data_IF_901818806170
#
_entry.id   IF_901818806170
#
_cell.length_a   1.000
_cell.length_b   1.000
_cell.length_c   1.000
_cell.angle_alpha   90.00
_cell.angle_beta   90.00
_cell.angle_gamma   90.00
#
_symmetry.space_group_name_H-M   'P 1'
#
loop_
_entity.id
_entity.type
_entity.pdbx_description
1 polymer ?
#
# COMPACT_ATOMS: atom_id res chain seq x y z
N UNK A 1 -12.67 28.35 -11.24
CA UNK A 1 -13.18 27.72 -10.22
C UNK A 1 -13.61 25.99 -10.59
N UNK A 2 -13.39 25.68 -11.75
CA UNK A 2 -13.80 24.72 -12.47
C UNK A 2 -12.59 23.24 -12.21
N UNK A 3 -11.52 23.92 -11.61
CA UNK A 3 -10.07 22.23 -11.24
C UNK A 3 -10.20 21.64 -10.00
N UNK A 4 -11.09 22.30 -8.97
CA UNK A 4 -11.51 21.24 -8.08
C UNK A 4 -12.51 19.79 -7.84
N UNK A 5 -13.40 20.63 -8.79
CA UNK A 5 -14.48 19.49 -8.90
C UNK A 5 -14.06 18.40 -9.31
N UNK A 6 -13.47 18.12 -11.16
CA UNK A 6 -12.77 16.97 -11.32
C UNK A 6 -11.69 16.58 -10.80
N UNK A 7 -11.19 16.97 -9.38
CA UNK A 7 -9.90 16.41 -8.74
C UNK A 7 -10.83 15.57 -7.87
N UNK A 8 -12.30 15.97 -7.11
CA UNK A 8 -12.47 15.02 -5.96
C UNK A 8 -13.98 13.48 -6.88
N UNK A 9 -13.67 14.05 -7.81
CA UNK A 9 -14.78 12.66 -8.84
C UNK A 9 -13.50 11.47 -9.07
N UNK A 10 -12.11 12.23 -9.12
CA UNK A 10 -11.04 11.11 -9.78
C UNK A 10 -10.44 10.31 -8.37
N UNK A 11 -10.82 10.84 -6.82
CA UNK A 11 -10.53 10.10 -6.03
C UNK A 11 -11.48 9.29 -5.55
N UNK A 12 -12.67 9.66 -5.71
CA UNK A 12 -13.91 8.74 -5.75
C UNK A 12 -13.88 7.53 -6.65
N UNK A 13 -13.35 8.03 -7.59
CA UNK A 13 -14.10 7.14 -8.63
C UNK A 13 -12.37 6.15 -8.60
N UNK A 14 -11.27 6.37 -8.29
CA UNK A 14 -10.09 5.46 -8.15
C UNK A 14 -10.45 4.40 -6.50
N UNK A 15 -11.00 5.04 -5.98
CA UNK A 15 -12.09 3.94 -4.73
C UNK A 15 -12.60 2.92 -5.24
N UNK A 16 -13.55 3.63 -6.29
CA UNK A 16 -14.71 2.55 -6.40
C UNK A 16 -14.11 1.84 -8.22
N UNK A 17 -13.57 2.10 -8.30
CA UNK A 17 -13.04 1.57 -9.85
C UNK A 17 -11.55 0.72 -9.61
N UNK A 18 -10.72 1.07 -8.49
CA UNK A 18 -9.02 0.04 -8.31
C UNK A 18 -9.90 -1.21 -7.84
N UNK A 19 -10.83 -2.07 -8.22
CA UNK A 19 -10.49 -3.69 -8.47
C UNK A 19 -9.15 -4.27 -8.44
N UNK A 20 -8.16 -4.06 -8.63
CA UNK A 20 -6.90 -4.16 -9.55
C UNK A 20 -5.70 -3.33 -8.48
N UNK A 21 -6.17 -2.56 -7.54
CA UNK A 21 -5.02 -2.08 -6.80
C UNK A 21 -5.32 -1.97 -5.06
N UNK A 22 -4.66 -2.84 -4.29
CA UNK A 22 -5.17 -2.70 -2.72
C UNK A 22 -5.21 -1.48 -2.42
N UNK A 23 -6.57 -0.98 -1.78
CA UNK A 23 -7.37 0.60 -1.88
C UNK A 23 -6.83 1.15 -0.42
N UNK A 24 -5.49 0.47 0.29
CA UNK A 24 -4.80 0.41 1.62
C UNK A 24 -3.84 1.50 0.63
N UNK A 25 -3.25 1.16 -0.61
CA UNK A 25 -1.81 1.52 -0.65
C UNK A 25 -2.00 3.03 -1.35
N UNK A 26 -3.00 2.86 -2.55
CA UNK A 26 -3.60 4.17 -3.18
C UNK A 26 -3.32 5.25 -2.98
N UNK A 27 -4.32 5.57 -1.56
CA UNK A 27 -3.61 7.00 -1.16
C UNK A 27 -2.32 7.63 -0.03
N UNK A 28 -2.03 6.67 0.42
CA UNK A 28 -0.71 6.66 0.57
C UNK A 28 0.76 6.57 -0.11
N UNK A 29 0.42 6.47 -1.74
CA UNK A 29 1.24 6.73 -2.89
C UNK A 29 1.06 7.76 -3.28
N UNK A 30 0.01 9.00 -3.06
CA UNK A 30 0.45 10.31 -3.62
C UNK A 30 1.27 10.81 -2.73
N UNK A 31 1.79 10.58 -1.60
CA UNK A 31 3.23 10.79 -0.58
C UNK A 31 4.39 10.11 -1.05
N UNK A 32 4.05 8.89 -1.70
CA UNK A 32 5.33 8.21 -2.41
C UNK A 32 6.62 8.63 -2.73
N UNK A 33 7.57 8.83 -3.13
CA UNK A 33 8.61 9.74 -4.00
C UNK A 33 8.44 8.97 -5.54
N UNK A 34 7.92 9.87 -6.22
CA UNK A 34 8.79 8.97 -7.72
C UNK A 34 9.78 9.47 -8.05
N UNK A 35 10.40 9.68 -6.98
CA UNK A 35 12.02 9.67 -7.42
C UNK A 35 12.75 8.82 -6.70
N UNK A 36 13.59 7.87 -7.66
CA UNK A 36 14.10 6.95 -7.20
C UNK A 36 15.72 7.03 -7.13
N UNK A 37 15.65 7.92 -6.04
CA UNK A 37 17.15 7.96 -5.84
C UNK A 37 17.74 7.45 -4.60
N UNK A 38 18.92 6.59 -5.30
CA UNK A 38 19.61 6.23 -4.17
C UNK A 38 19.90 7.01 -3.09
N UNK A 39 20.14 6.13 -1.83
CA UNK A 39 20.05 6.94 -0.32
C UNK A 39 21.03 7.62 -0.19
N UNK A 40 21.50 8.80 -0.39
CA UNK A 40 22.68 9.71 -0.14
C UNK A 40 22.26 10.36 0.78
N UNK A 41 21.20 10.92 1.55
CA UNK A 41 20.79 11.65 2.58
C UNK A 41 20.29 11.05 3.63
N UNK A 42 20.79 10.70 5.01
CA UNK A 42 20.43 9.87 5.87
C UNK A 42 19.26 9.52 6.37
N UNK A 43 17.91 10.40 5.27
CA UNK A 43 16.72 11.04 5.95
C UNK A 43 16.02 9.83 5.18
N UNK A 44 16.17 9.47 4.53
CA UNK A 44 15.19 8.57 3.48
C UNK A 44 15.76 7.03 3.79
N UNK A 45 14.45 6.49 3.76
CA UNK A 45 14.54 4.92 4.52
C UNK A 45 13.54 4.15 3.49
N UNK A 46 13.86 2.83 3.18
CA UNK A 46 12.80 2.32 2.61
C UNK A 46 12.92 0.39 3.20
N UNK A 47 11.38 0.55 3.11
CA UNK A 47 10.97 -1.20 3.37
C UNK A 47 12.31 -2.14 2.76
N UNK A 48 12.66 -3.25 3.86
CA UNK A 48 13.19 -4.20 2.86
C UNK A 48 12.94 -4.67 2.10
N UNK A 49 13.53 -5.40 1.22
CA UNK A 49 13.29 -6.01 -0.20
C UNK A 49 12.24 -7.22 -0.42
N UNK A 50 12.41 -8.00 0.77
CA UNK A 50 11.57 -9.51 1.78
C UNK A 50 11.09 -9.03 2.54
N UNK A 51 10.17 -9.05 2.71
CA UNK A 51 9.45 -8.65 4.05
C UNK A 51 8.11 -9.31 4.11
N UNK A 52 7.62 -9.38 5.06
CA UNK A 52 5.77 -9.16 5.75
C UNK A 52 5.72 -8.44 6.82
N UNK A 53 4.12 -8.10 6.70
CA UNK A 53 3.73 -7.24 7.79
C UNK A 53 2.33 -6.90 7.87
N UNK A 54 1.49 -6.86 8.89
CA UNK A 54 0.45 -6.85 9.01
C UNK A 54 -0.02 -5.70 9.49
N UNK A 55 -1.14 -4.99 9.10
CA UNK A 55 -1.77 -3.71 9.14
C UNK A 55 -3.11 -3.83 9.94
N UNK A 56 -3.38 -2.65 10.72
CA UNK A 56 -4.78 -2.26 10.38
C UNK A 56 -4.66 -1.02 9.86
N UNK A 57 -6.31 -0.85 9.33
CA UNK A 57 -6.93 0.70 8.74
C UNK A 57 -7.73 1.22 9.34
N UNK A 58 -7.96 2.49 9.38
CA UNK A 58 -9.41 3.68 9.40
C UNK A 58 -9.10 4.47 8.29
N UNK A 59 -10.01 4.00 7.28
CA UNK A 59 -10.42 5.38 6.53
C UNK A 59 -12.07 6.07 6.65
N UNK A 60 -11.97 7.19 6.25
CA UNK A 60 -13.25 8.13 6.31
C UNK A 60 -13.32 8.63 4.91
N UNK A 61 -14.18 8.30 3.95
CA UNK A 61 -14.25 9.22 2.68
C UNK A 61 -15.37 9.64 1.97
N UNK A 62 -15.90 10.54 1.59
CA UNK A 62 -17.06 10.99 1.29
C UNK A 62 -16.99 10.24 -0.32
N UNK A 63 -18.13 9.16 -0.12
CA UNK A 63 -18.04 8.64 -1.48
C UNK A 63 -19.06 8.86 -2.96
N UNK A 64 -19.89 10.21 -2.83
CA UNK A 64 -20.19 10.74 -3.53
C UNK A 64 -20.77 12.54 -3.42
N UNK A 65 -21.31 12.97 -4.35
CA UNK A 65 -21.18 14.64 -4.04
C UNK A 65 -22.51 14.50 -3.20
N UNK A 66 -22.65 15.09 -2.47
CA UNK A 66 -23.89 15.19 -1.11
C UNK A 66 -24.05 13.88 -0.38
N UNK A 67 -23.20 13.07 0.08
CA UNK A 67 -22.77 11.87 0.53
C UNK A 67 -22.40 12.12 2.03
N UNK A 68 -22.78 10.96 3.09
CA UNK A 68 -22.26 10.71 4.66
C UNK A 68 -20.58 10.60 3.92
N UNK A 69 -20.16 10.94 5.14
CA UNK A 69 -18.42 10.23 5.20
C UNK A 69 -19.23 8.77 5.82
N UNK A 70 -17.99 7.60 4.79
CA UNK A 70 -18.23 6.40 5.25
C UNK A 70 -17.14 5.72 5.88
N UNK A 71 -17.23 5.54 6.84
CA UNK A 71 -15.95 4.56 7.96
C UNK A 71 -15.74 3.30 6.92
N UNK A 72 -14.52 3.03 6.80
CA UNK A 72 -14.49 2.04 6.97
C UNK A 72 -13.19 1.42 7.45
N UNK A 73 -13.01 0.34 8.10
CA UNK A 73 -12.09 -0.49 9.00
C UNK A 73 -12.11 -1.43 8.60
N UNK A 74 -10.54 -1.87 8.74
CA UNK A 74 -10.03 -3.30 8.43
C UNK A 74 -8.27 -3.66 9.29
N UNK A 75 -8.11 -4.89 8.37
CA UNK A 75 -7.06 -5.72 8.76
C UNK A 75 -6.53 -5.96 7.44
N UNK A 76 -5.24 -5.93 6.98
CA UNK A 76 -4.51 -6.69 6.08
C UNK A 76 -3.01 -7.17 6.62
N UNK A 77 -2.80 -8.39 5.76
CA UNK A 77 -1.21 -8.76 5.76
C UNK A 77 -0.87 -8.49 4.67
N UNK A 78 0.36 -8.19 4.25
CA UNK A 78 1.16 -7.81 3.37
C UNK A 78 2.53 -8.63 3.12
N UNK A 79 2.63 -9.50 1.73
CA UNK A 79 3.85 -10.09 1.75
C UNK A 79 4.29 -9.72 0.84
N UNK A 80 5.95 -9.48 0.54
CA UNK A 80 6.90 -9.32 -0.43
C UNK A 80 8.09 -9.74 -0.28
N UNK A 81 8.25 -10.26 -2.13
CA UNK A 81 9.49 -11.11 -2.45
C UNK A 81 9.97 -10.10 -3.60
N UNK A 82 10.30 -8.72 -3.55
CA UNK A 82 10.67 -8.21 -4.70
C UNK A 82 11.95 -8.48 -5.47
N UNK A 83 12.67 -9.70 -5.04
CA UNK A 83 13.69 -10.01 -5.49
C UNK A 83 13.18 -11.54 -6.36
N UNK A 84 12.04 -12.52 -5.83
CA UNK A 84 11.50 -13.24 -6.86
C UNK A 84 10.07 -13.08 -7.37
N UNK A 85 9.97 -11.16 -7.44
CA UNK A 85 8.87 -10.97 -8.36
C UNK A 85 7.48 -11.24 -7.53
N UNK A 86 7.45 -11.71 -6.51
CA UNK A 86 5.71 -12.20 -6.22
C UNK A 86 5.46 -10.73 -4.96
N UNK A 87 4.54 -10.73 -4.91
CA UNK A 87 3.35 -10.08 -3.70
C UNK A 87 2.43 -10.47 -3.13
N UNK A 88 1.86 -10.61 -2.14
CA UNK A 88 0.51 -11.09 -1.72
C UNK A 88 0.16 -10.36 -0.81
N UNK A 89 -1.52 -9.81 -1.28
CA UNK A 89 -2.06 -9.00 -0.02
C UNK A 89 -3.32 -9.65 0.56
N UNK A 90 -3.71 -10.00 1.84
CA UNK A 90 -5.24 -10.56 2.57
C UNK A 90 -5.72 -9.07 2.92
N UNK A 91 -6.36 -8.92 2.88
CA UNK A 91 -7.25 -7.81 3.51
C UNK A 91 -8.74 -8.52 3.73
N UNK A 92 -9.09 -7.73 5.07
CA UNK A 92 -10.39 -8.05 5.44
C UNK A 92 -10.93 -6.66 6.13
N UNK A 93 -12.18 -5.95 5.45
CA UNK A 93 -12.49 -4.83 5.81
C UNK A 93 -14.22 -5.32 5.96
N UNK A 94 -14.85 -3.88 6.90
CA UNK A 94 -16.03 -3.92 6.98
C UNK A 94 -16.08 -2.43 6.63
N UNK A 95 -17.72 -2.27 5.84
CA UNK A 95 -18.59 -1.29 5.14
C UNK A 95 -19.97 -1.81 5.86
N UNK A 96 -20.22 -0.65 6.33
CA UNK A 96 -21.94 -0.81 6.72
C UNK A 96 -22.19 -1.69 7.41
N UNK A 97 -21.38 -2.32 7.89
CA UNK A 97 -21.36 -3.63 8.94
C UNK A 97 -21.33 -5.12 8.19
N UNK A 98 -20.97 -5.09 7.56
CA UNK A 98 -20.51 -5.88 6.30
C UNK A 98 -19.20 -6.91 6.02
N UNK A 99 -19.21 -7.28 6.42
CA UNK A 99 -17.33 -7.89 6.23
C UNK A 99 -17.38 -8.48 4.84
N UNK A 100 -15.94 -7.60 4.31
CA UNK A 100 -15.47 -8.05 3.31
C UNK A 100 -14.23 -8.50 3.19
N UNK A 101 -13.86 -9.74 2.25
CA UNK A 101 -12.44 -10.31 2.35
C UNK A 101 -11.97 -10.12 0.84
N UNK A 102 -10.58 -9.87 0.88
CA UNK A 102 -10.06 -10.02 -0.51
C UNK A 102 -8.49 -10.42 -0.59
N UNK A 103 -8.44 -11.38 -1.23
CA UNK A 103 -6.62 -11.54 -1.43
C UNK A 103 -6.33 -11.63 -2.71
N UNK A 104 -5.34 -10.73 -3.05
CA UNK A 104 -4.82 -10.83 -3.91
C UNK A 104 -3.11 -11.00 -4.48
N UNK A 105 -2.55 -11.88 -5.24
CA UNK A 105 -0.84 -12.27 -5.62
C UNK A 105 -0.82 -11.85 -7.01
N UNK A 106 0.05 -10.93 -6.84
CA UNK A 106 1.00 -10.15 -8.26
C UNK A 106 2.34 -11.15 -8.69
N UNK A 107 2.62 -11.26 -9.43
CA UNK A 107 3.77 -12.18 -9.94
C UNK A 107 4.15 -11.39 -11.62
N UNK A 108 5.75 -10.98 -11.40
CA UNK A 108 6.31 -10.24 -12.03
C UNK A 108 6.84 -11.31 -13.35
N UNK A 109 6.68 -11.09 -14.49
CA UNK A 109 6.42 -12.38 -15.77
C UNK A 109 7.83 -11.31 -16.24
N UNK A 110 7.85 -10.15 -16.34
CA UNK A 110 9.17 -9.35 -16.72
C UNK A 110 8.65 -8.18 -16.27
N UNK A 111 9.66 -7.32 -17.22
CA UNK A 111 9.89 -5.54 -16.54
C UNK A 111 9.13 -4.96 -16.68
N UNK A 112 7.78 -5.47 -18.11
CA UNK A 112 7.02 -4.89 -18.25
C UNK A 112 5.51 -5.29 -17.91
N UNK A 113 5.63 -6.66 -17.75
CA UNK A 113 4.21 -7.46 -17.47
C UNK A 113 4.27 -8.21 -15.96
N UNK A 114 3.01 -8.00 -14.97
CA UNK A 114 2.65 -8.32 -13.55
C UNK A 114 1.03 -9.61 -14.24
N UNK A 115 1.47 -10.35 -14.04
CA UNK A 115 -0.15 -11.17 -13.73
C UNK A 115 -0.96 -10.51 -12.54
N UNK A 116 -1.72 -10.53 -11.94
CA UNK A 116 -2.54 -10.52 -11.06
C UNK A 116 -3.67 -10.88 -10.87
N UNK A 117 -3.62 -11.72 -9.75
CA UNK A 117 -4.67 -13.33 -9.76
C UNK A 117 -5.83 -12.06 -8.04
N UNK A 118 -7.21 -12.70 -7.98
CA UNK A 118 -7.97 -11.59 -7.39
C UNK A 118 -8.58 -12.67 -7.16
N UNK A 119 -8.78 -13.10 -5.32
CA UNK A 119 -9.97 -13.62 -5.15
C UNK A 119 -10.72 -13.22 -4.14
N UNK A 120 -11.85 -13.31 -4.37
CA UNK A 120 -12.55 -12.19 -3.54
C UNK A 120 -14.39 -12.99 -3.59
N UNK A 121 -14.93 -13.41 -2.56
CA UNK A 121 -16.12 -14.16 -2.36
C UNK A 121 -15.94 -15.58 -2.81
N UNK A 122 -14.93 -16.18 -2.37
CA UNK A 122 -14.70 -17.63 -3.22
C UNK A 122 -14.33 -17.52 -4.51
N UNK A 123 -14.34 -16.71 -5.35
CA UNK A 123 -13.99 -16.57 -6.87
C UNK A 123 -12.85 -16.14 -7.35
N UNK A 124 -12.05 -16.62 -8.03
CA UNK A 124 -10.53 -16.28 -8.33
C UNK A 124 -10.93 -15.89 -9.86
N UNK A 125 -10.15 -14.56 -9.83
CA UNK A 125 -10.12 -13.70 -11.57
C UNK A 125 -8.71 -13.64 -11.71
N UNK A 126 -7.99 -13.62 -12.99
CA UNK A 126 -6.50 -12.78 -12.92
C UNK A 126 -6.43 -12.27 -14.31
N UNK A 127 -5.77 -11.63 -14.66
CA UNK A 127 -5.34 -10.49 -15.68
C UNK A 127 -4.03 -9.92 -15.61
N UNK A 128 -3.80 -10.01 -16.95
CA UNK A 128 -2.64 -9.39 -17.50
C UNK A 128 -2.21 -7.44 -16.97
N UNK A 129 -1.31 -7.21 -16.45
CA UNK A 129 -1.11 -5.64 -16.25
C UNK A 129 0.36 -5.20 -16.81
N UNK A 130 -0.12 -4.34 -17.26
CA UNK A 130 1.59 -3.77 -18.08
C UNK A 130 2.17 -2.67 -17.80
N UNK A 131 1.38 -2.12 -16.54
CA UNK A 131 2.08 -0.72 -15.94
C UNK A 131 1.93 -0.92 -14.70
N UNK A 132 2.54 -1.98 -14.12
CA UNK A 132 2.60 -2.44 -12.77
C UNK A 132 3.87 -1.51 -11.87
N UNK A 133 3.58 -0.44 -11.32
CA UNK A 133 4.53 0.47 -10.49
C UNK A 133 4.82 -0.41 -8.99
N UNK A 134 4.38 -1.64 -9.03
CA UNK A 134 4.47 -2.04 -7.16
C UNK A 134 5.73 -2.60 -7.01
N UNK A 135 6.44 -2.98 -8.55
CA UNK A 135 7.87 -3.78 -7.82
C UNK A 135 8.81 -2.99 -7.68
N UNK A 136 9.13 -2.15 -7.21
CA UNK A 136 9.75 -0.93 -6.79
C UNK A 136 9.89 -1.02 -4.93
N UNK A 137 10.59 -1.17 -4.12
CA UNK A 137 10.57 -1.48 -2.09
C UNK A 137 9.71 0.21 -1.95
N UNK A 138 8.79 0.27 -1.23
CA UNK A 138 8.28 1.30 -0.68
C UNK A 138 9.13 2.08 0.12
N UNK A 139 9.65 3.25 -0.55
CA UNK A 139 10.44 4.35 0.15
C UNK A 139 9.43 5.16 1.06
N UNK A 140 10.22 6.12 2.03
CA UNK A 140 9.39 7.08 2.79
C UNK A 140 9.53 8.39 1.97
N UNK A 141 8.41 9.13 1.92
CA UNK A 141 8.91 10.83 1.24
C UNK A 141 10.07 11.23 0.95
N UNK A 142 10.60 11.57 0.79
CA UNK A 142 12.18 12.47 -0.12
C UNK A 142 11.50 13.83 0.29
N UNK A 143 10.25 14.32 0.47
CA UNK A 143 10.15 15.78 0.88
C UNK A 143 9.71 15.99 1.87
N UNK A 144 9.45 17.05 2.45
CA UNK A 144 8.78 17.26 3.50
C UNK A 144 9.59 17.46 4.89
N UNK A 145 8.28 17.59 6.37
CA UNK A 145 9.38 18.10 7.65
C UNK A 145 9.98 16.91 8.18
N UNK A 146 11.24 16.81 8.21
CA UNK A 146 11.52 15.51 8.97
C UNK A 146 11.76 15.68 10.29
N UNK A 147 10.97 15.03 11.30
CA UNK A 147 11.56 15.24 12.73
C UNK A 147 12.42 13.92 13.05
N UNK A 148 13.58 13.82 13.68
CA UNK A 148 14.10 12.89 14.68
C UNK A 148 13.51 12.34 16.04
N UNK A 149 13.32 11.31 16.47
CA UNK A 149 12.38 10.74 17.70
C UNK A 149 13.01 9.70 18.08
N UNK A 150 12.31 9.47 19.20
CA UNK A 150 12.38 8.03 20.01
C UNK A 150 11.53 7.34 20.23
N UNK A 151 11.68 5.87 19.67
CA UNK A 151 10.50 4.82 19.89
C UNK A 151 10.16 3.99 20.91
N UNK A 152 10.54 3.82 21.92
CA UNK A 152 11.16 3.52 22.86
C UNK A 152 12.89 3.30 22.98
N UNK A 153 13.23 2.36 22.60
CA UNK A 153 15.07 2.28 22.21
C UNK A 153 15.20 2.97 20.90
N UNK A 154 14.27 2.23 20.04
CA UNK A 154 14.39 2.51 18.59
C UNK A 154 14.34 4.36 18.07
N UNK A 155 16.09 4.09 17.46
CA UNK A 155 15.69 5.28 16.53
C UNK A 155 14.19 5.65 15.37
N UNK A 156 13.74 7.01 15.58
CA UNK A 156 12.49 6.70 14.77
C UNK A 156 12.66 8.41 14.07
N UNK A 157 11.83 8.03 13.00
CA UNK A 157 11.83 9.51 12.26
C UNK A 157 10.11 9.90 11.85
N UNK A 158 9.93 11.02 12.38
CA UNK A 158 8.32 11.67 12.05
C UNK A 158 8.49 12.27 10.34
N UNK A 159 7.97 11.95 9.74
CA UNK A 159 7.63 12.62 8.18
C UNK A 159 6.54 13.58 8.05
N UNK A 160 6.89 14.70 7.73
CA UNK A 160 5.15 15.15 7.43
C UNK A 160 5.52 16.04 6.60
N UNK A 161 4.74 15.15 5.76
CA UNK A 161 4.54 16.30 3.66
C UNK A 161 3.32 16.56 3.29
N UNK A 162 3.33 17.29 2.88
CA UNK A 162 2.27 18.23 2.09
C UNK A 162 2.47 18.21 0.85
N UNK A 163 0.83 17.74 0.13
CA UNK A 163 0.98 17.56 -1.42
C UNK A 163 -0.64 17.54 -1.65
N UNK A 164 -0.74 18.33 -3.20
CA UNK A 164 -2.21 19.09 -3.40
C UNK A 164 -3.40 18.96 -2.73
N UNK A 165 -2.81 19.61 -1.32
CA UNK A 165 -3.76 20.00 -0.69
C UNK A 165 -4.23 18.71 0.75
N UNK A 166 -3.15 17.85 0.37
CA UNK A 166 -4.12 16.45 1.42
C UNK A 166 -2.17 16.78 2.12
N UNK A 167 -1.96 16.50 4.09
CA UNK A 167 -1.47 16.52 4.66
C UNK A 167 -0.96 14.89 4.85
N UNK A 168 0.25 14.23 4.81
CA UNK A 168 0.66 12.81 5.13
C UNK A 168 1.81 12.94 6.22
N UNK A 169 1.23 11.82 7.24
CA UNK A 169 2.35 11.92 8.24
C UNK A 169 2.77 10.34 7.98
N UNK A 170 3.85 9.97 8.32
CA UNK A 170 4.89 8.86 8.53
C UNK A 170 5.73 8.94 9.61
N UNK A 171 5.40 7.91 10.65
CA UNK A 171 6.19 7.46 11.30
C UNK A 171 7.01 6.29 11.12
N UNK A 172 8.27 6.52 11.02
CA UNK A 172 9.04 5.09 10.85
C UNK A 172 9.87 4.92 12.01
N UNK A 173 10.85 3.54 12.24
CA UNK A 173 12.04 3.18 13.29
C UNK A 173 12.86 2.42 12.23
N UNK A 174 14.14 2.21 13.43
CA UNK A 174 15.09 0.92 12.78
C UNK A 174 15.54 0.15 13.73
N UNK A 175 15.37 -0.76 13.39
CA UNK A 175 16.26 -1.59 14.66
C UNK A 175 17.73 -1.80 14.43
N UNK A 176 18.29 -1.94 15.34
CA UNK A 176 19.74 -1.53 15.10
C UNK A 176 20.32 -2.58 14.59
N UNK A 177 20.35 -3.36 13.67
CA UNK A 177 20.92 -4.76 13.07
C UNK A 177 20.45 -4.24 11.70
N UNK A 178 18.93 -3.50 11.10
CA UNK A 178 19.13 -3.17 10.00
C UNK A 178 20.19 -2.20 9.33
N UNK A 179 20.04 -1.93 7.58
CA UNK A 179 20.91 -1.49 6.76
C UNK A 179 20.35 0.18 7.13
N UNK A 180 21.56 0.82 7.34
CA UNK A 180 20.86 1.86 7.08
C UNK A 180 20.34 3.09 6.03
N UNK A 181 20.03 2.05 5.04
CA UNK A 181 18.79 2.82 4.27
C UNK A 181 17.71 2.26 4.12
N UNK A 182 17.36 0.92 5.48
CA UNK A 182 16.15 0.38 5.49
C UNK A 182 15.71 0.67 7.27
N UNK A 183 14.33 1.05 7.37
CA UNK A 183 13.87 1.28 8.00
C UNK A 183 11.93 0.57 8.02
N UNK A 184 11.60 0.30 9.08
CA UNK A 184 9.83 -0.40 9.35
C UNK A 184 9.29 1.34 9.18
N UNK A 185 8.05 1.10 8.80
CA UNK A 185 7.08 2.07 8.99
C UNK A 185 5.74 1.41 10.06
N UNK A 186 5.65 2.45 11.11
CA UNK A 186 5.03 2.08 11.91
C UNK A 186 3.61 2.69 11.83
N UNK A 187 3.75 3.90 11.32
CA UNK A 187 1.94 4.35 10.97
C UNK A 187 2.08 5.22 9.66
N UNK A 188 1.10 5.08 9.43
CA UNK A 188 1.17 6.54 7.95
C UNK A 188 -0.47 7.26 7.94
N UNK A 189 -0.44 8.40 8.13
CA UNK A 189 -1.43 8.90 8.53
C UNK A 189 -2.00 10.22 6.93
N UNK A 190 -2.90 9.66 6.05
CA UNK A 190 -3.28 10.93 5.25
C UNK A 190 -4.43 11.50 5.25
N UNK A 191 -4.40 12.94 5.27
CA UNK A 191 -5.69 13.56 5.81
C UNK A 191 -5.86 14.42 4.56
N UNK A 192 -7.01 14.87 3.46
CA UNK A 192 -7.69 15.96 2.86
C UNK A 192 -9.11 16.71 3.12
N UNK A 193 -9.31 17.33 2.45
CA UNK A 193 -10.44 18.36 3.00
C UNK A 193 -11.58 16.88 2.74
N UNK A 194 -11.52 15.63 2.11
CA UNK A 194 -12.68 15.14 2.00
C UNK A 194 -12.52 13.52 2.18
N UNK A 195 -10.95 13.19 2.31
CA UNK A 195 -10.69 12.42 3.19
C UNK A 195 -9.88 11.77 4.11
N UNK A 196 -9.76 10.80 4.79
CA UNK A 196 -8.67 10.54 5.89
C UNK A 196 -8.22 9.49 5.52
N UNK A 197 -7.22 8.66 6.05
CA UNK A 197 -6.72 7.37 5.56
C UNK A 197 -5.81 7.39 7.27
N UNK A 198 -5.87 6.07 7.94
CA UNK A 198 -4.68 6.08 9.29
C UNK A 198 -4.98 4.52 8.76
N UNK A 199 -3.07 4.52 8.75
CA UNK A 199 -2.67 2.59 8.88
C UNK A 199 -1.84 2.63 9.70
N UNK A 200 -1.98 1.37 10.56
CA UNK A 200 -0.89 0.91 11.33
C UNK A 200 -0.53 0.04 11.74
N UNK A 201 0.66 -0.08 11.39
CA UNK A 201 1.43 -1.85 10.86
C UNK A 201 2.62 -2.08 11.83
N UNK A 202 2.91 -3.80 12.11
CA UNK A 202 3.09 -4.51 12.94
C UNK A 202 3.41 -5.62 12.41
N UNK A 203 3.87 -6.92 13.55
CA UNK A 203 4.38 -8.08 12.94
C UNK A 203 5.54 -7.94 11.86
N UNK A 204 6.06 -6.74 11.92
CA UNK A 204 7.04 -6.88 10.86
C UNK A 204 8.39 -7.94 10.81
N UNK A 205 8.78 -8.23 9.85
CA UNK A 205 10.01 -9.07 9.51
C UNK A 205 10.33 -9.27 8.10
N UNK A 206 12.09 -9.80 8.57
CA UNK A 206 12.56 -9.71 6.91
C UNK A 206 12.89 -10.80 6.14
N UNK A 207 11.29 -11.77 6.56
CA UNK A 207 11.92 -13.00 5.75
C UNK A 207 10.10 -13.57 5.41
N UNK A 208 10.03 -13.95 4.01
CA UNK A 208 8.59 -14.64 4.02
C UNK A 208 8.43 -16.22 4.04
N UNK A 209 7.65 -16.85 3.87
CA UNK A 209 7.35 -17.91 3.64
C UNK A 209 6.89 -18.31 1.88
N UNK A 210 7.36 -19.11 1.33
CA UNK A 210 7.26 -19.10 0.25
C UNK A 210 6.02 -19.93 -0.37
N UNK A 211 5.18 -20.93 0.89
CA UNK A 211 4.29 -21.10 0.53
C UNK A 211 2.83 -20.74 0.46
N UNK A 212 2.78 -19.14 1.37
CA UNK A 212 2.11 -18.07 1.07
C UNK A 212 1.55 -17.30 -0.46
N UNK A 213 2.73 -17.83 -1.39
CA UNK A 213 2.50 -17.44 -2.82
C UNK A 213 2.25 -18.19 -4.04
N UNK A 214 1.52 -19.18 -3.24
CA UNK A 214 0.88 -20.22 -3.97
C UNK A 214 -0.91 -19.78 -4.09
N UNK A 215 -1.07 -19.89 -5.36
CA UNK A 215 -2.22 -19.56 -5.88
C UNK A 215 -3.09 -21.08 -5.74
N UNK A 216 -4.57 -20.56 -5.29
CA UNK A 216 -5.31 -21.62 -5.16
C UNK A 216 -5.39 -22.34 -7.07
N UNK A 217 -5.80 -24.00 -6.51
CA UNK A 217 -6.00 -24.38 -7.87
C UNK A 217 -7.45 -23.89 -8.54
N UNK A 218 -8.33 -23.31 -7.40
CA UNK A 218 -9.66 -23.01 -8.16
C UNK A 218 -9.46 -21.65 -9.28
N UNK A 219 -8.10 -21.48 -9.03
CA UNK A 219 -7.74 -20.29 -10.19
C UNK A 219 -7.56 -20.21 -11.53
N UNK A 220 -7.79 -19.13 -12.28
CA UNK A 220 -7.23 -19.71 -13.96
C UNK A 220 -5.63 -19.97 -14.28
N UNK A 221 -5.17 -20.72 -15.06
CA UNK A 221 -4.28 -20.68 -15.26
C UNK A 221 -3.20 -19.58 -15.63
N UNK A 222 -1.98 -19.44 -15.37
CA UNK A 222 -1.27 -18.23 -15.87
C UNK A 222 -1.04 -17.87 -17.48
N UNK A 223 -1.07 -18.91 -18.02
CA UNK A 223 -1.11 -18.67 -19.58
C UNK A 223 -2.84 -18.24 -19.62
N UNK A 224 -3.97 -18.21 -18.89
CA UNK A 224 -5.39 -17.96 -19.46
C UNK A 224 -4.73 -16.37 -18.83
N UNK A 225 -4.58 -16.13 -18.20
CA UNK A 225 -4.48 -14.49 -17.29
C UNK A 225 -3.30 -13.78 -18.29
N UNK A 226 -2.67 -14.20 -18.98
CA UNK A 226 -1.61 -13.49 -19.93
C UNK A 226 -2.40 -13.36 -21.32
N UNK A 227 -3.14 -14.30 -21.34
CA UNK A 227 -3.81 -14.06 -22.66
C UNK A 227 -5.26 -13.42 -23.03
N UNK A 228 -5.70 -12.54 -21.52
CA UNK A 228 -6.61 -11.50 -21.21
C UNK A 228 -5.73 -10.42 -21.51
#
# INVERSE_FOLDING_TARGET
MFKQAILSVLIVAIIASSAYASPIFSFVKQFESANKRSPTSSNICCLPNVFSMKGVFNQVSIVANNSTLQPVDGGFNFVVDYNAGKIRQDITYTVDGAVNTYTNWDFKISSSITVSYDLQSGKCHCHKVTDFNQWEAYCIPNTGTVTKAKIGSYDALKIVNTQNGAIGTFWTFREPQMANDKCWILNTLAVSSTASLEQMYYDMVEKVDSNVFTVPASCPSINTCLSQ
#
